data_IF_474750509390
#
_entry.id   IF_474750509390
#
_cell.length_a   1.000
_cell.length_b   1.000
_cell.length_c   1.000
_cell.angle_alpha   90.00
_cell.angle_beta   90.00
_cell.angle_gamma   90.00
#
_symmetry.space_group_name_H-M   'P 1'
#
loop_
_entity.id
_entity.type
_entity.pdbx_description
1 polymer ?
#
# COMPACT_ATOMS: atom_id res chain seq x y z
N UNK A 1 -15.84 41.17 -32.91
CA UNK A 1 -14.89 40.83 -32.39
C UNK A 1 -14.48 40.65 -30.65
N UNK A 2 -14.75 39.45 -29.98
CA UNK A 2 -14.47 39.33 -28.57
C UNK A 2 -13.45 38.81 -28.86
N UNK A 3 -12.62 38.73 -27.55
CA UNK A 3 -11.47 38.78 -27.36
C UNK A 3 -11.66 37.47 -26.04
N UNK A 4 -11.39 36.07 -26.14
CA UNK A 4 -11.36 35.20 -24.97
C UNK A 4 -10.11 35.37 -24.38
N UNK A 5 -10.13 35.16 -23.10
CA UNK A 5 -9.17 35.54 -22.07
C UNK A 5 -8.09 33.93 -22.11
N UNK A 6 -7.03 34.23 -22.49
CA UNK A 6 -5.78 33.79 -21.94
C UNK A 6 -5.75 32.86 -20.55
N UNK A 7 -6.10 31.75 -20.38
CA UNK A 7 -5.56 31.06 -19.20
C UNK A 7 -3.91 30.72 -19.04
N UNK A 8 -2.94 31.22 -18.28
CA UNK A 8 -1.88 30.88 -18.25
C UNK A 8 -2.02 29.54 -17.11
N UNK A 9 -1.58 28.51 -17.71
CA UNK A 9 -1.46 27.44 -17.06
C UNK A 9 0.39 27.26 -16.25
N UNK A 10 0.20 27.80 -15.06
CA UNK A 10 1.64 27.41 -14.61
C UNK A 10 1.49 25.71 -14.08
N UNK A 11 2.09 25.08 -14.74
CA UNK A 11 2.27 23.54 -14.51
C UNK A 11 3.65 23.72 -13.40
N UNK A 12 3.09 23.29 -11.98
CA UNK A 12 3.88 23.24 -11.09
C UNK A 12 4.45 21.76 -10.95
N UNK A 13 5.36 21.12 -10.91
CA UNK A 13 5.29 19.66 -10.99
C UNK A 13 6.50 19.42 -9.77
N UNK A 14 5.44 18.72 -8.85
CA UNK A 14 6.19 18.23 -7.89
C UNK A 14 5.99 16.68 -7.82
N UNK A 15 7.73 16.33 -7.80
CA UNK A 15 7.52 14.53 -7.30
C UNK A 15 7.74 14.19 -5.83
N UNK A 16 6.77 13.80 -5.59
CA UNK A 16 6.27 13.06 -4.17
C UNK A 16 6.57 11.63 -3.83
N UNK A 17 8.28 12.08 -3.39
CA UNK A 17 9.34 11.11 -2.73
C UNK A 17 8.61 10.78 -1.11
N UNK A 18 7.71 9.89 -1.40
CA UNK A 18 6.89 9.25 0.09
C UNK A 18 8.23 8.76 1.15
N UNK A 19 7.72 8.81 2.02
CA UNK A 19 9.00 8.09 3.18
C UNK A 19 8.31 6.64 2.84
N UNK A 20 9.13 5.47 3.03
CA UNK A 20 9.15 4.27 3.37
C UNK A 20 7.87 4.15 4.47
N UNK A 21 7.07 3.64 4.80
CA UNK A 21 6.09 3.08 5.97
C UNK A 21 6.65 1.83 5.95
N UNK A 22 8.06 1.36 6.70
CA UNK A 22 7.87 -0.03 7.61
C UNK A 22 6.40 -0.41 8.39
N UNK A 23 6.04 -1.73 7.92
CA UNK A 23 5.08 -2.93 8.31
C UNK A 23 5.37 -3.15 10.27
N UNK A 24 4.58 -2.24 11.11
CA UNK A 24 4.97 -2.07 12.59
C UNK A 24 6.11 -3.69 13.37
N UNK A 25 6.75 -3.23 13.41
CA UNK A 25 7.72 -3.87 13.78
C UNK A 25 7.56 -4.73 15.29
N UNK A 26 7.36 -5.63 15.72
CA UNK A 26 7.01 -6.01 16.92
C UNK A 26 8.24 -7.17 16.70
N UNK A 27 9.28 -6.96 17.63
CA UNK A 27 10.25 -8.28 18.26
C UNK A 27 8.80 -9.21 19.21
N UNK A 28 9.61 -10.05 18.41
CA UNK A 28 9.02 -11.38 19.67
C UNK A 28 10.29 -11.52 20.95
N UNK A 29 9.86 -10.97 21.77
CA UNK A 29 10.85 -10.75 22.98
C UNK A 29 10.46 -12.70 23.60
N UNK A 30 11.44 -13.43 23.11
CA UNK A 30 11.12 -15.14 23.32
C UNK A 30 12.06 -15.49 23.21
N UNK A 31 13.81 -15.26 23.65
CA UNK A 31 14.42 -16.36 23.71
C UNK A 31 16.01 -15.52 23.61
N UNK A 32 16.43 -15.24 24.94
CA UNK A 32 17.53 -14.67 25.27
C UNK A 32 19.24 -15.47 24.34
N UNK A 33 19.67 -15.51 22.70
CA UNK A 33 20.48 -15.61 22.28
C UNK A 33 22.02 -14.65 22.58
N UNK A 34 22.53 -14.75 23.23
CA UNK A 34 23.93 -14.55 23.82
C UNK A 34 24.69 -14.29 22.29
N UNK A 35 25.03 -13.32 21.56
CA UNK A 35 26.14 -13.96 20.66
C UNK A 35 27.24 -12.65 21.02
N UNK A 36 28.30 -13.55 20.50
CA UNK A 36 29.52 -13.64 21.40
C UNK A 36 30.19 -12.49 19.65
N UNK A 37 30.77 -11.37 20.23
CA UNK A 37 31.46 -10.61 19.35
C UNK A 37 32.91 -10.72 19.37
N UNK A 38 33.37 -11.62 18.39
CA UNK A 38 34.62 -11.51 18.50
C UNK A 38 34.85 -12.07 16.73
N UNK A 39 35.32 -11.11 16.14
CA UNK A 39 36.22 -11.66 14.67
C UNK A 39 35.90 -10.73 13.64
N UNK A 40 35.76 -9.49 13.37
CA UNK A 40 35.73 -9.40 12.09
C UNK A 40 36.75 -8.70 11.46
N UNK A 41 37.54 -9.74 10.04
CA UNK A 41 38.46 -8.91 9.30
C UNK A 41 38.35 -7.93 8.79
N UNK A 42 39.36 -6.86 9.16
CA UNK A 42 39.82 -5.49 8.48
C UNK A 42 40.05 -5.69 6.67
N UNK A 43 39.44 -5.62 5.96
CA UNK A 43 39.59 -5.56 4.47
C UNK A 43 39.56 -4.41 4.07
N UNK A 44 40.65 -3.71 3.75
CA UNK A 44 41.28 -2.22 3.03
C UNK A 44 40.56 -1.63 2.13
N UNK A 45 39.71 -0.66 2.29
CA UNK A 45 39.31 -0.24 0.91
C UNK A 45 40.36 1.14 0.49
N UNK A 46 40.57 0.95 -0.77
CA UNK A 46 41.13 2.49 -1.09
C UNK A 46 40.16 3.62 -1.38
N UNK A 47 40.09 5.02 -1.13
CA UNK A 47 39.51 5.62 -1.57
C UNK A 47 39.29 6.06 -2.86
N UNK A 48 38.29 6.60 -3.21
CA UNK A 48 38.46 6.92 -4.97
C UNK A 48 38.03 8.86 -4.78
N UNK A 49 39.07 9.38 -5.37
CA UNK A 49 38.86 10.65 -5.38
C UNK A 49 37.90 11.18 -5.52
N UNK A 50 37.48 11.97 -4.99
CA UNK A 50 36.26 13.13 -4.73
C UNK A 50 36.52 14.34 -5.07
N UNK A 51 36.39 14.96 -6.88
CA UNK A 51 36.85 16.06 -6.91
C UNK A 51 35.54 16.92 -5.94
N UNK A 52 36.15 18.10 -5.61
CA UNK A 52 36.11 18.98 -4.53
C UNK A 52 35.34 20.03 -5.11
N UNK A 53 34.03 20.14 -5.17
CA UNK A 53 33.30 21.64 -5.18
C UNK A 53 33.43 22.45 -4.19
N UNK A 54 33.99 23.56 -4.51
CA UNK A 54 34.50 24.41 -3.43
C UNK A 54 33.31 25.57 -3.43
N UNK A 55 32.01 25.83 -2.60
CA UNK A 55 30.78 26.39 -2.55
C UNK A 55 30.30 26.07 -1.71
N UNK A 56 30.48 26.74 -0.03
CA UNK A 56 29.31 27.24 0.84
C UNK A 56 29.33 25.51 2.57
N UNK A 57 30.60 26.32 2.87
CA UNK A 57 30.49 25.30 4.23
C UNK A 57 29.32 24.74 4.93
N UNK A 58 28.52 23.41 5.03
CA UNK A 58 27.81 23.36 5.76
C UNK A 58 27.78 23.62 7.65
N UNK A 59 26.98 24.11 8.07
CA UNK A 59 27.35 25.11 9.52
C UNK A 59 27.14 23.36 10.13
N UNK A 60 28.14 23.10 11.47
CA UNK A 60 28.02 22.11 11.99
C UNK A 60 26.61 21.60 12.41
N UNK A 61 26.61 20.56 12.06
CA UNK A 61 25.23 20.08 13.03
C UNK A 61 25.73 19.89 14.68
N UNK A 62 24.46 20.13 15.74
CA UNK A 62 24.89 20.12 16.64
C UNK A 62 24.69 18.51 16.92
N UNK A 63 25.64 18.27 17.36
CA UNK A 63 25.90 16.59 18.33
C UNK A 63 25.74 17.08 19.40
N UNK A 64 24.36 15.96 19.68
CA UNK A 64 23.86 16.17 20.94
C UNK A 64 24.72 15.34 21.87
N UNK A 65 25.09 15.50 23.05
CA UNK A 65 25.99 15.25 24.45
C UNK A 65 25.29 14.30 24.56
N UNK A 66 25.46 12.86 24.37
CA UNK A 66 24.54 11.72 24.87
C UNK A 66 25.09 11.73 27.00
N UNK A 67 25.96 12.62 27.51
CA UNK A 67 26.25 12.54 28.79
C UNK A 67 25.41 14.32 29.65
N UNK A 68 24.97 14.71 28.54
CA UNK A 68 24.23 15.83 29.12
C UNK A 68 23.46 15.61 30.31
N UNK A 69 23.14 15.97 31.61
CA UNK A 69 21.98 15.90 32.38
C UNK A 69 20.92 16.36 32.06
N UNK A 70 20.07 14.99 32.43
CA UNK A 70 18.39 15.34 31.98
C UNK A 70 18.23 17.28 32.97
N UNK A 71 17.81 17.98 31.85
CA UNK A 71 16.98 19.25 32.21
C UNK A 71 16.01 19.16 32.94
N UNK A 72 15.76 19.10 34.53
CA UNK A 72 14.76 19.26 35.25
C UNK A 72 13.71 19.60 34.73
N UNK A 73 12.40 19.06 33.67
CA UNK A 73 11.06 19.36 33.20
C UNK A 73 10.12 19.87 34.81
N UNK A 74 10.25 21.04 35.18
CA UNK A 74 9.07 21.68 35.90
C UNK A 74 7.53 20.50 35.58
N UNK A 75 7.10 19.95 36.60
CA UNK A 75 6.02 19.10 37.03
C UNK A 75 5.03 20.06 37.49
N UNK A 76 4.69 20.72 36.82
CA UNK A 76 3.34 21.23 37.71
C UNK A 76 2.44 20.79 38.12
N UNK A 77 1.91 20.50 39.66
CA UNK A 77 1.41 19.66 39.93
C UNK A 77 0.10 20.26 39.70
N UNK A 78 -0.77 19.12 39.09
CA UNK A 78 -2.06 19.20 39.36
C UNK A 78 -2.73 18.35 40.26
N UNK A 79 -2.77 18.40 41.64
CA UNK A 79 -4.34 18.17 42.71
C UNK A 79 -5.45 17.02 41.77
N UNK A 80 -5.24 15.66 41.66
CA UNK A 80 -7.12 15.53 41.89
C UNK A 80 -7.83 16.25 42.19
N UNK A 81 -8.96 16.75 41.65
CA UNK A 81 -10.44 17.32 42.16
C UNK A 81 -11.06 16.02 42.76
N UNK A 82 -11.31 16.00 43.87
CA UNK A 82 -11.91 15.30 44.59
C UNK A 82 -13.71 15.09 44.20
N UNK A 83 -14.03 14.18 43.40
CA UNK A 83 -14.90 14.35 43.24
C UNK A 83 -16.36 13.86 44.37
N UNK A 84 -17.16 14.65 44.32
CA UNK A 84 -18.48 14.52 45.66
C UNK A 84 -19.19 13.12 45.33
N UNK A 85 -19.19 12.46 46.17
CA UNK A 85 -20.59 11.28 46.30
C UNK A 85 -21.35 11.63 46.32
N UNK A 86 -22.06 11.80 45.57
CA UNK A 86 -23.71 11.98 45.62
C UNK A 86 -24.40 10.77 45.21
N UNK A 87 -25.70 10.43 45.62
CA UNK A 87 -27.06 9.91 45.56
C UNK A 87 -27.20 8.76 45.22
N UNK A 88 -26.22 7.69 46.92
CA UNK A 88 -27.45 6.60 46.94
C UNK A 88 -28.56 6.95 47.06
N UNK A 89 -29.46 5.99 45.75
CA UNK A 89 -31.00 6.24 45.76
C UNK A 89 -31.25 4.99 46.56
N UNK A 90 -32.49 5.03 47.36
CA UNK A 90 -32.71 4.17 48.76
C UNK A 90 -34.33 3.73 47.97
N UNK A 91 -34.48 3.15 47.57
CA UNK A 91 -35.58 2.31 46.93
C UNK A 91 -36.05 1.63 45.37
N UNK A 92 -35.17 0.79 44.84
CA UNK A 92 -34.82 -0.16 43.98
C UNK A 92 -35.22 -1.40 44.67
N UNK A 93 -36.41 -1.81 43.73
CA UNK A 93 -37.45 -3.29 44.52
C UNK A 93 -36.71 -4.39 44.71
N UNK A 94 -36.30 -5.24 45.57
CA UNK A 94 -36.00 -6.00 45.50
C UNK A 94 -36.30 -7.35 44.81
N UNK A 95 -35.33 -7.15 43.42
CA UNK A 95 -35.79 -8.30 42.01
C UNK A 95 -35.31 -10.17 42.70
N UNK A 96 -36.43 -10.29 42.72
CA UNK A 96 -36.90 -11.58 43.22
C UNK A 96 -35.42 -12.44 42.40
N UNK A 97 -34.57 -13.36 42.60
CA UNK A 97 -33.35 -14.22 42.46
C UNK A 97 -34.36 -15.32 42.11
N UNK A 98 -34.53 -15.36 41.15
CA UNK A 98 -35.09 -16.85 40.28
C UNK A 98 -34.24 -16.97 39.66
N UNK A 99 -33.92 -18.61 39.50
CA UNK A 99 -32.66 -19.36 38.78
C UNK A 99 -33.36 -18.52 37.15
N UNK A 100 -32.68 -17.91 36.38
CA UNK A 100 -32.09 -17.27 35.30
C UNK A 100 -32.56 -18.32 34.17
N UNK A 101 -33.39 -18.55 33.20
CA UNK A 101 -33.85 -19.40 31.99
C UNK A 101 -32.64 -19.69 31.56
N UNK A 102 -32.39 -20.74 31.26
CA UNK A 102 -30.67 -21.00 30.35
C UNK A 102 -30.91 -20.30 29.00
N UNK A 103 -29.84 -19.75 28.19
CA UNK A 103 -30.32 -18.99 27.12
C UNK A 103 -30.95 -20.83 26.33
N UNK A 104 -30.97 -20.06 25.04
CA UNK A 104 -31.71 -20.99 23.96
C UNK A 104 -30.69 -21.37 22.96
N UNK A 105 -29.91 -22.94 23.23
CA UNK A 105 -29.37 -23.52 21.87
C UNK A 105 -28.98 -22.64 20.93
N UNK A 106 -28.03 -22.21 20.41
CA UNK A 106 -27.58 -21.56 19.37
C UNK A 106 -27.82 -21.89 17.83
N UNK A 107 -28.80 -21.94 17.20
CA UNK A 107 -29.28 -22.66 15.54
C UNK A 107 -28.45 -21.96 14.31
N UNK A 108 -28.48 -22.23 13.19
CA UNK A 108 -27.89 -21.97 12.32
C UNK A 108 -29.04 -22.69 10.93
N UNK A 109 -29.37 -21.10 10.69
CA UNK A 109 -30.59 -21.85 9.71
C UNK A 109 -31.83 -22.55 10.65
N UNK A 110 -31.79 -22.32 11.48
CA UNK A 110 -32.96 -22.53 11.83
C UNK A 110 -32.77 -24.42 12.53
N UNK A 111 -31.60 -25.20 12.40
CA UNK A 111 -31.55 -26.35 12.69
C UNK A 111 -29.81 -26.55 13.76
N UNK A 112 -30.23 -27.01 14.76
CA UNK A 112 -28.95 -27.50 15.91
C UNK A 112 -28.01 -27.59 14.88
N UNK A 113 -26.24 -26.87 15.17
CA UNK A 113 -25.28 -26.96 15.06
C UNK A 113 -24.65 -28.25 14.32
N UNK A 114 -24.90 -29.27 14.92
CA UNK A 114 -24.41 -30.57 14.52
C UNK A 114 -24.84 -31.05 13.99
N UNK A 115 -26.90 -31.05 13.62
CA UNK A 115 -27.05 -31.84 12.30
C UNK A 115 -26.91 -30.49 10.50
N UNK A 116 -26.35 -29.64 11.47
CA UNK A 116 -26.13 -29.10 10.12
C UNK A 116 -24.43 -29.19 9.25
N UNK A 117 -23.57 -29.62 9.96
CA UNK A 117 -22.36 -30.13 9.89
C UNK A 117 -22.98 -31.70 9.13
N UNK A 118 -23.57 -32.32 9.24
CA UNK A 118 -23.72 -33.91 8.67
C UNK A 118 -24.42 -33.69 7.62
N UNK A 119 -25.11 -32.78 7.50
CA UNK A 119 -25.92 -32.56 6.13
C UNK A 119 -24.81 -32.13 4.91
N UNK A 120 -24.14 -31.11 5.51
CA UNK A 120 -23.23 -30.06 4.29
C UNK A 120 -21.86 -31.48 4.26
N UNK A 121 -21.54 -32.20 5.29
CA UNK A 121 -20.54 -33.47 4.66
C UNK A 121 -21.19 -34.47 3.87
N UNK A 122 -22.35 -34.41 3.92
CA UNK A 122 -23.24 -35.46 2.62
C UNK A 122 -23.15 -35.01 1.66
N UNK A 123 -23.79 -33.44 1.31
CA UNK A 123 -23.70 -32.87 0.35
C UNK A 123 -22.33 -32.94 -0.76
N UNK A 124 -21.38 -32.06 0.18
CA UNK A 124 -19.60 -32.39 -0.31
C UNK A 124 -19.64 -33.66 -0.69
N UNK A 125 -20.14 -34.80 -0.13
CA UNK A 125 -19.46 -36.21 -0.52
C UNK A 125 -19.52 -36.78 -2.05
N UNK A 126 -21.17 -35.89 -1.77
CA UNK A 126 -21.98 -36.18 -3.39
C UNK A 126 -21.35 -35.88 -4.52
N UNK A 127 -20.52 -34.40 -4.27
CA UNK A 127 -20.39 -33.38 -4.80
C UNK A 127 -19.04 -34.10 -5.92
N UNK A 128 -18.29 -34.26 -4.73
CA UNK A 128 -16.75 -35.00 -4.65
C UNK A 128 -17.26 -36.26 -5.85
N UNK A 129 -18.17 -37.16 -5.21
CA UNK A 129 -18.21 -38.69 -5.90
C UNK A 129 -18.78 -38.20 -7.47
N UNK A 130 -19.72 -37.54 -7.33
CA UNK A 130 -20.07 -37.37 -8.84
C UNK A 130 -19.02 -36.46 -9.95
N UNK A 131 -18.06 -35.55 -9.17
CA UNK A 131 -16.75 -35.22 -10.34
C UNK A 131 -16.07 -35.84 -10.40
N UNK A 132 -15.84 -36.48 -9.41
CA UNK A 132 -14.70 -37.93 -10.17
C UNK A 132 -15.33 -39.03 -10.90
N UNK A 133 -16.69 -39.38 -11.15
CA UNK A 133 -17.21 -40.55 -11.57
C UNK A 133 -17.09 -39.28 -12.86
N UNK A 134 -17.60 -38.00 -13.26
CA UNK A 134 -17.61 -37.81 -14.69
C UNK A 134 -16.06 -37.65 -15.62
N UNK A 135 -15.42 -37.47 -14.56
CA UNK A 135 -13.71 -37.29 -15.11
C UNK A 135 -13.17 -38.04 -15.47
N UNK A 136 -13.09 -39.41 -14.90
CA UNK A 136 -12.75 -40.43 -15.62
C UNK A 136 -13.50 -41.30 -16.63
N UNK A 137 -15.24 -41.27 -16.75
CA UNK A 137 -15.45 -41.77 -17.97
C UNK A 137 -15.55 -40.74 -19.45
N UNK A 138 -14.96 -39.88 -19.26
CA UNK A 138 -15.11 -38.78 -20.44
C UNK A 138 -14.30 -38.66 -21.55
N UNK A 139 -12.85 -39.08 -20.60
CA UNK A 139 -11.82 -38.92 -21.86
C UNK A 139 -10.94 -40.12 -22.27
N UNK A 140 -11.99 -41.71 -22.32
CA UNK A 140 -11.92 -42.61 -23.27
C UNK A 140 -12.46 -42.66 -24.75
N UNK A 141 -13.46 -41.52 -24.88
CA UNK A 141 -14.79 -41.74 -26.01
C UNK A 141 -14.04 -41.40 -26.89
N UNK A 142 -12.82 -40.70 -26.72
CA UNK A 142 -12.48 -39.93 -28.41
C UNK A 142 -11.08 -40.61 -29.44
N UNK A 143 -11.17 -41.28 -29.81
CA UNK A 143 -10.45 -42.07 -30.65
C UNK A 143 -11.04 -42.20 -32.15
N UNK A 144 -11.08 -41.94 -33.38
CA UNK A 144 -11.38 -42.08 -34.49
C UNK A 144 -10.90 -41.35 -35.25
N UNK A 145 -9.82 -41.87 -36.13
CA UNK A 145 -9.38 -41.91 -37.42
C UNK A 145 -9.16 -41.02 -37.87
N UNK A 146 -8.29 -40.96 -38.89
CA UNK A 146 -7.53 -40.99 -39.92
C UNK A 146 -6.89 -39.65 -40.77
N UNK A 147 -6.18 -39.51 -41.57
CA UNK A 147 -5.98 -38.33 -42.59
C UNK A 147 -4.53 -37.91 -43.06
N UNK A 148 -3.47 -38.67 -43.40
CA UNK A 148 -2.40 -38.23 -43.70
C UNK A 148 -2.54 -37.89 -44.95
N UNK A 149 -2.11 -36.58 -45.15
CA UNK A 149 -1.54 -35.89 -46.44
C UNK A 149 -0.31 -35.28 -46.36
N UNK A 150 1.34 -35.28 -47.41
CA UNK A 150 2.30 -34.94 -47.35
C UNK A 150 1.99 -33.64 -48.38
N UNK A 151 2.61 -32.49 -48.18
CA UNK A 151 3.73 -31.64 -49.12
C UNK A 151 4.45 -30.74 -48.92
N UNK A 152 6.18 -31.10 -49.37
CA UNK A 152 6.84 -30.08 -49.36
C UNK A 152 6.68 -29.07 -49.90
N UNK A 153 7.67 -27.79 -49.86
CA UNK A 153 8.17 -27.23 -50.63
C UNK A 153 9.34 -26.18 -50.23
N UNK A 154 10.45 -26.27 -50.62
CA UNK A 154 11.75 -25.21 -50.60
C UNK A 154 11.90 -23.81 -50.63
N UNK A 155 13.01 -23.45 -49.51
CA UNK A 155 13.41 -21.50 -49.85
C UNK A 155 14.05 -21.60 -49.31
N UNK A 156 15.41 -21.48 -50.06
CA UNK A 156 16.93 -20.35 -50.10
C UNK A 156 16.50 -19.18 -50.09
N UNK A 157 17.13 -18.37 -48.88
CA UNK A 157 17.61 -17.35 -49.38
C UNK A 157 18.56 -16.67 -48.71
N UNK A 158 19.70 -16.36 -49.56
CA UNK A 158 21.29 -15.79 -49.35
C UNK A 158 20.71 -14.33 -49.56
N UNK A 159 21.07 -13.43 -48.72
CA UNK A 159 21.29 -11.61 -48.67
C UNK A 159 22.63 -11.42 -47.71
N UNK A 160 23.87 -11.33 -49.09
CA UNK A 160 24.72 -10.59 -48.47
C UNK A 160 25.00 -9.03 -48.55
N UNK A 161 25.15 -8.08 -48.12
CA UNK A 161 25.32 -6.77 -48.16
C UNK A 161 26.83 -6.45 -47.37
N UNK A 162 27.86 -6.18 -48.08
CA UNK A 162 29.16 -5.78 -47.53
C UNK A 162 29.15 -3.83 -47.81
N UNK A 163 29.13 -3.29 -47.12
CA UNK A 163 29.26 -1.84 -46.82
C UNK A 163 30.18 -1.13 -45.83
N UNK A 164 30.99 -0.95 -46.28
CA UNK A 164 32.36 -0.60 -45.73
C UNK A 164 32.21 1.21 -45.72
N UNK A 165 32.64 1.69 -44.62
CA UNK A 165 32.48 3.25 -44.71
C UNK A 165 33.28 3.71 -43.20
N UNK A 166 34.63 4.58 -43.18
CA UNK A 166 34.99 4.55 -42.09
C UNK A 166 34.43 6.02 -41.61
N UNK A 167 34.58 6.31 -40.05
CA UNK A 167 35.18 7.16 -39.51
C UNK A 167 35.41 7.11 -38.01
N UNK A 168 36.74 7.19 -37.39
CA UNK A 168 37.09 6.92 -36.21
C UNK A 168 36.87 8.94 -35.55
N UNK A 169 36.09 8.46 -34.51
CA UNK A 169 35.94 9.69 -33.82
C UNK A 169 35.72 9.13 -32.23
N UNK A 170 36.70 9.58 -31.64
CA UNK A 170 36.71 8.75 -30.05
C UNK A 170 35.95 9.52 -29.39
N UNK A 171 34.56 10.16 -29.55
CA UNK A 171 34.53 10.58 -28.27
C UNK A 171 33.93 9.90 -27.12
N UNK A 172 34.87 9.60 -26.45
CA UNK A 172 34.24 9.22 -24.63
C UNK A 172 33.09 10.00 -24.04
N UNK A 173 31.97 9.88 -25.13
CA UNK A 173 30.81 10.17 -24.56
C UNK A 173 30.35 9.62 -23.25
N UNK A 174 30.16 9.75 -22.06
CA UNK A 174 30.07 8.93 -20.92
C UNK A 174 28.13 9.40 -21.17
N UNK A 175 27.92 7.92 -21.43
CA UNK A 175 26.60 7.51 -21.66
C UNK A 175 26.01 7.38 -20.09
N UNK A 176 25.96 8.63 -19.74
CA UNK A 176 25.70 8.03 -18.31
C UNK A 176 23.61 8.71 -19.07
N UNK A 177 22.56 7.13 -18.80
CA UNK A 177 21.97 7.62 -18.99
C UNK A 177 20.99 8.42 -18.14
N UNK A 178 20.85 9.93 -19.03
CA UNK A 178 20.03 10.88 -18.07
C UNK A 178 19.05 10.32 -17.91
N UNK A 179 18.17 9.97 -17.65
CA UNK A 179 16.63 9.44 -17.54
C UNK A 179 16.13 10.62 -16.69
N UNK A 180 15.53 11.29 -17.64
CA UNK A 180 15.12 12.53 -16.54
C UNK A 180 13.98 12.04 -15.73
N UNK A 181 14.30 12.58 -14.55
CA UNK A 181 13.16 11.74 -13.69
C UNK A 181 11.76 12.62 -13.08
N UNK A 182 11.45 13.54 -14.35
CA UNK A 182 11.23 14.24 -14.38
C UNK A 182 9.84 13.83 -14.62
N UNK A 183 8.71 14.08 -14.23
CA UNK A 183 6.94 13.48 -14.05
C UNK A 183 6.92 11.96 -13.83
N UNK A 184 8.17 11.51 -12.98
CA UNK A 184 7.76 10.15 -12.45
C UNK A 184 6.86 9.82 -10.95
N UNK A 185 5.96 9.30 -11.13
CA UNK A 185 4.98 8.85 -10.42
C UNK A 185 6.01 7.49 -9.73
N UNK A 186 6.18 7.80 -8.32
CA UNK A 186 6.58 6.68 -7.85
C UNK A 186 6.13 6.27 -6.02
N UNK A 187 6.31 4.99 -6.05
CA UNK A 187 5.86 4.22 -4.67
C UNK A 187 6.79 3.62 -4.24
N UNK A 188 6.91 3.62 -2.69
CA UNK A 188 7.71 2.72 -2.07
C UNK A 188 7.22 1.69 -0.77
N UNK A 189 7.25 0.41 -0.76
CA UNK A 189 6.96 -0.38 1.08
C UNK A 189 8.51 -1.06 0.75
N UNK A 190 8.62 -1.10 2.15
CA UNK A 190 9.53 -2.06 2.56
C UNK A 190 9.05 -2.93 3.92
N UNK A 191 9.98 -3.85 4.15
CA UNK A 191 9.08 -4.82 5.11
C UNK A 191 10.30 -5.94 5.45
N UNK A 192 10.24 -6.50 6.81
CA UNK A 192 11.35 -7.67 7.19
C UNK A 192 10.66 -8.76 7.68
N UNK A 193 10.65 -10.28 6.49
CA UNK A 193 10.18 -11.42 6.54
C UNK A 193 10.53 -12.03 7.86
N UNK A 194 9.60 -12.91 8.09
CA UNK A 194 9.56 -13.61 9.23
C UNK A 194 11.35 -14.45 9.73
N UNK A 195 11.88 -14.79 8.57
CA UNK A 195 13.90 -14.86 8.74
C UNK A 195 14.73 -13.85 8.51
N UNK A 196 14.04 -12.89 8.69
CA UNK A 196 15.16 -11.61 8.77
C UNK A 196 15.71 -10.55 7.65
N UNK A 197 14.86 -11.54 6.49
CA UNK A 197 15.02 -11.22 5.29
C UNK A 197 14.28 -9.62 5.05
N UNK A 198 15.29 -8.20 4.52
CA UNK A 198 14.78 -7.31 4.63
C UNK A 198 14.04 -7.15 2.84
N UNK A 199 12.91 -6.46 2.85
CA UNK A 199 12.72 -6.20 1.16
C UNK A 199 12.46 -5.02 1.32
N UNK A 200 12.60 -4.72 -0.32
CA UNK A 200 11.91 -3.04 -0.74
C UNK A 200 11.46 -3.72 -2.04
N UNK A 201 10.21 -2.51 -2.42
CA UNK A 201 9.84 -2.88 -3.46
C UNK A 201 9.63 -0.95 -4.03
N UNK A 202 9.87 -0.83 -5.07
CA UNK A 202 9.65 0.42 -5.54
C UNK A 202 8.80 0.28 -7.14
N UNK A 203 7.65 1.10 -6.83
CA UNK A 203 6.68 0.91 -8.02
C UNK A 203 6.74 2.32 -8.71
N UNK A 204 7.41 2.07 -10.39
CA UNK A 204 7.44 3.19 -11.07
C UNK A 204 6.51 3.43 -12.50
N UNK A 205 6.45 4.52 -12.73
CA UNK A 205 5.72 4.58 -14.10
C UNK A 205 7.04 5.15 -15.24
N UNK A 206 7.51 4.74 -16.35
CA UNK A 206 8.50 5.74 -17.10
C UNK A 206 7.16 6.70 -17.77
N UNK A 207 7.76 7.75 -17.85
CA UNK A 207 7.09 9.04 -18.57
C UNK A 207 6.97 8.57 -20.27
N UNK A 208 7.36 7.39 -20.43
CA UNK A 208 7.54 7.47 -21.95
C UNK A 208 6.13 5.63 -22.77
N UNK A 209 5.76 5.50 -20.88
CA UNK A 209 4.97 4.14 -21.13
C UNK A 209 3.68 4.27 -20.43
N UNK A 210 3.18 3.51 -21.08
CA UNK A 210 1.40 3.11 -19.59
C UNK A 210 1.45 1.84 -19.17
N UNK A 211 2.77 1.05 -18.88
CA UNK A 211 2.90 0.18 -18.13
C UNK A 211 3.12 0.68 -16.41
N UNK A 212 2.97 0.03 -15.55
CA UNK A 212 3.63 -0.31 -14.05
C UNK A 212 4.68 -0.89 -14.24
N UNK A 213 5.71 -0.48 -13.26
CA UNK A 213 7.17 -1.89 -13.22
C UNK A 213 7.55 -1.40 -11.60
N UNK A 214 7.71 -3.11 -11.10
CA UNK A 214 8.14 -3.36 -10.07
C UNK A 214 9.60 -3.29 -9.67
N UNK A 215 10.35 -2.55 -8.98
CA UNK A 215 11.48 -2.68 -8.79
C UNK A 215 12.11 -3.76 -7.45
N UNK A 216 12.32 -4.86 -7.12
CA UNK A 216 12.15 -5.83 -5.87
C UNK A 216 13.79 -5.65 -5.69
N UNK A 217 14.18 -5.30 -4.41
CA UNK A 217 15.29 -6.01 -3.66
C UNK A 217 14.96 -6.68 -2.52
N UNK A 218 15.91 -8.06 -2.46
CA UNK A 218 16.09 -8.66 -1.46
C UNK A 218 17.25 -8.47 -0.64
N UNK A 219 17.36 -8.45 0.66
CA UNK A 219 18.94 -8.29 1.41
C UNK A 219 19.54 -9.85 1.23
N UNK A 220 18.79 -10.63 1.47
CA UNK A 220 19.47 -12.21 0.98
C UNK A 220 20.30 -12.17 -0.57
N UNK A 221 19.43 -11.81 -1.83
CA UNK A 221 20.26 -11.98 -3.16
C UNK A 221 21.16 -10.47 -3.20
N UNK A 222 20.87 -10.06 -2.40
CA UNK A 222 21.81 -8.01 -2.24
C UNK A 222 21.56 -7.72 -3.97
N UNK A 223 20.60 -7.88 -4.77
CA UNK A 223 20.21 -7.40 -6.16
C UNK A 223 19.05 -6.57 -6.28
N UNK A 224 19.16 -5.90 -7.35
CA UNK A 224 17.53 -5.46 -7.50
C UNK A 224 16.99 -6.16 -8.81
N UNK A 225 15.57 -6.50 -8.85
CA UNK A 225 15.28 -7.23 -9.88
C UNK A 225 14.05 -6.40 -10.72
N UNK A 226 13.83 -5.80 -11.92
CA UNK A 226 12.78 -5.53 -12.15
C UNK A 226 11.63 -6.66 -13.20
N UNK A 227 10.38 -5.86 -12.72
CA UNK A 227 9.42 -6.79 -13.19
C UNK A 227 8.35 -5.86 -13.51
N UNK A 228 7.58 -5.91 -14.91
CA UNK A 228 6.47 -5.56 -15.50
C UNK A 228 4.92 -6.35 -14.62
N UNK A 229 4.45 -4.95 -14.12
CA UNK A 229 3.45 -5.70 -12.97
C UNK A 229 1.83 -5.12 -13.56
N UNK A 230 1.79 -4.50 -14.58
CA UNK A 230 0.51 -4.22 -15.69
C UNK A 230 0.65 -4.53 -17.07
N UNK A 231 -1.06 -4.55 -17.97
CA UNK A 231 -0.53 -5.05 -19.36
C UNK A 231 -1.48 -3.99 -19.71
N UNK A 232 -0.98 -2.98 -20.50
CA UNK A 232 -1.53 -1.98 -21.84
C UNK A 232 -2.68 -2.77 -22.16
N UNK A 233 -2.81 -3.61 -22.94
CA UNK A 233 -3.78 -4.26 -23.83
C UNK A 233 -4.89 -4.11 -22.92
N UNK A 234 -4.92 -4.49 -21.65
CA UNK A 234 -6.27 -5.43 -20.65
C UNK A 234 -6.29 -4.30 -19.63
N UNK A 235 -5.51 -3.31 -19.24
CA UNK A 235 -5.25 -2.73 -17.97
C UNK A 235 -4.93 -1.16 -18.49
N UNK A 236 -5.16 0.01 -19.06
CA UNK A 236 -5.09 0.96 -18.85
C UNK A 236 -5.21 1.49 -17.98
N UNK A 237 -4.10 2.30 -18.01
CA UNK A 237 -3.14 3.09 -16.50
C UNK A 237 -2.84 4.89 -17.26
N UNK A 238 -3.49 5.34 -16.59
CA UNK A 238 -3.27 6.73 -17.08
C UNK A 238 -1.74 7.27 -17.23
N UNK A 239 -1.18 7.62 -17.92
CA UNK A 239 0.25 8.48 -17.79
C UNK A 239 0.29 9.29 -16.99
N UNK A 240 1.43 9.17 -16.04
CA UNK A 240 1.64 10.03 -15.29
C UNK A 240 0.72 9.79 -13.37
N UNK A 241 -0.16 8.18 -13.74
CA UNK A 241 -0.69 8.02 -12.58
C UNK A 241 -0.06 8.40 -11.55
N UNK A 242 -1.02 9.02 -9.87
CA UNK A 242 -0.78 8.83 -8.57
C UNK A 242 -0.67 7.44 -8.26
N UNK A 243 0.56 6.67 -7.67
CA UNK A 243 0.80 5.29 -7.65
C UNK A 243 1.53 6.07 -6.04
N UNK A 244 0.30 4.93 -5.01
CA UNK A 244 0.28 4.34 -3.95
C UNK A 244 0.59 2.60 -3.40
N UNK A 245 1.51 2.76 -2.24
CA UNK A 245 1.55 0.67 -2.17
C UNK A 245 1.77 1.10 -0.89
N UNK A 246 0.87 -0.44 -0.14
CA UNK A 246 1.38 -0.68 1.24
C UNK A 246 1.49 -2.12 1.07
N UNK A 247 1.62 -2.41 2.20
CA UNK A 247 1.96 -4.00 2.84
C UNK A 247 1.39 -4.15 3.92
N UNK A 248 0.77 -5.46 4.01
CA UNK A 248 0.52 -5.77 5.49
C UNK A 248 -0.60 -7.30 4.64
N UNK A 249 -1.59 -8.01 5.68
CA UNK A 249 -2.56 -8.82 5.21
C UNK A 249 -3.52 -8.54 3.97
N UNK A 250 -3.65 -9.93 3.51
CA UNK A 250 -4.68 -9.72 1.93
C UNK A 250 -6.00 -9.10 3.46
N UNK A 251 -6.63 -8.30 2.51
CA UNK A 251 -8.10 -8.10 2.65
C UNK A 251 -8.97 -8.92 1.86
N UNK A 252 -10.34 -9.08 1.88
CA UNK A 252 -11.35 -9.87 1.39
C UNK A 252 -11.54 -11.47 1.41
N UNK A 253 -11.98 -11.69 3.10
CA UNK A 253 -12.01 -13.13 3.16
C UNK A 253 -10.48 -13.78 2.48
N UNK A 254 -9.47 -13.58 2.61
CA UNK A 254 -8.50 -14.41 2.27
C UNK A 254 -8.06 -15.03 3.73
N UNK A 255 -7.93 -16.54 3.73
CA UNK A 255 -7.64 -17.38 5.05
C UNK A 255 -5.96 -17.09 4.35
N UNK A 256 -5.33 -16.33 3.42
CA UNK A 256 -4.09 -16.87 3.76
C UNK A 256 -3.26 -15.75 4.86
N UNK A 257 -2.75 -16.47 5.62
CA UNK A 257 -1.86 -15.06 6.77
C UNK A 257 -0.23 -14.90 6.25
N UNK A 258 -0.25 -14.87 4.81
CA UNK A 258 0.37 -14.26 3.89
C UNK A 258 0.71 -12.61 4.12
N UNK A 259 1.89 -12.11 4.44
CA UNK A 259 2.10 -10.72 3.48
C UNK A 259 1.36 -10.46 2.20
N UNK A 260 0.61 -9.71 2.42
CA UNK A 260 0.36 -9.13 0.82
C UNK A 260 0.59 -7.27 0.62
N UNK A 261 1.02 -7.43 -1.04
CA UNK A 261 1.69 -5.78 -1.39
C UNK A 261 0.35 -5.02 -2.08
N UNK A 262 -0.20 -4.09 -2.33
CA UNK A 262 -1.44 -3.40 -2.51
C UNK A 262 -0.67 -2.45 -3.16
N UNK A 263 -0.59 -2.31 -4.79
CA UNK A 263 -0.41 -1.14 -5.12
C UNK A 263 -1.85 -0.35 -5.79
N UNK A 264 -2.20 1.07 -5.47
CA UNK A 264 -3.27 1.78 -5.78
C UNK A 264 -2.75 2.72 -7.33
N UNK A 265 -3.17 2.86 -8.41
CA UNK A 265 -3.15 3.80 -8.91
C UNK A 265 -4.34 4.12 -10.25
N UNK A 266 -4.20 5.16 -11.04
CA UNK A 266 -5.34 5.63 -11.76
C UNK A 266 -5.50 5.33 -12.78
N UNK A 267 -6.72 4.74 -13.62
CA UNK A 267 -6.46 4.58 -15.03
C UNK A 267 -7.32 5.61 -15.64
N UNK A 268 -7.14 5.96 -17.29
CA UNK A 268 -7.68 7.04 -18.25
C UNK A 268 -9.42 7.31 -17.59
N UNK A 269 -9.54 8.23 -17.56
CA UNK A 269 -11.12 8.86 -16.94
C UNK A 269 -11.16 8.77 -15.27
N UNK A 270 -10.15 8.04 -14.50
CA UNK A 270 -10.35 8.70 -13.37
C UNK A 270 -10.14 7.34 -12.30
N UNK A 271 -10.69 6.51 -12.90
CA UNK A 271 -11.11 5.34 -12.20
C UNK A 271 -9.49 4.76 -11.16
N UNK A 272 -10.39 4.87 -10.14
CA UNK A 272 -8.72 4.14 -9.31
C UNK A 272 -8.86 2.31 -9.53
N UNK A 273 -7.39 2.19 -9.20
CA UNK A 273 -7.23 0.54 -9.55
C UNK A 273 -6.98 0.32 -7.75
N UNK A 274 -6.91 -0.88 -8.28
CA UNK A 274 -6.08 -2.18 -6.80
C UNK A 274 -5.49 -2.99 -7.39
N UNK A 275 -4.23 -3.04 -7.34
CA UNK A 275 -3.65 -4.50 -7.61
C UNK A 275 -3.20 -4.94 -6.38
N UNK A 276 -3.19 -6.36 -5.84
CA UNK A 276 -3.15 -7.25 -4.95
C UNK A 276 -1.88 -8.01 -5.67
N UNK A 277 -1.01 -8.24 -4.47
CA UNK A 277 -0.19 -9.63 -5.07
C UNK A 277 0.96 -10.20 -3.50
N UNK A 278 0.70 -11.57 -3.37
CA UNK A 278 1.19 -12.27 -2.22
C UNK A 278 2.48 -12.29 -3.02
N UNK A 279 3.06 -12.50 -1.64
CA UNK A 279 4.91 -12.09 -1.63
C UNK A 279 5.09 -13.56 -2.07
N UNK A 280 4.55 -14.59 -1.63
CA UNK A 280 5.10 -16.25 -2.05
C UNK A 280 4.50 -16.30 -3.22
N UNK A 281 3.97 -15.73 -3.89
CA UNK A 281 3.36 -15.93 -5.71
C UNK A 281 4.43 -15.05 -6.85
N UNK A 282 5.50 -15.59 -7.51
CA UNK A 282 6.01 -14.89 -8.33
C UNK A 282 5.08 -14.06 -9.22
N UNK A 283 4.71 -13.13 -9.51
CA UNK A 283 4.47 -12.22 -10.76
C UNK A 283 2.55 -12.43 -10.77
N UNK A 284 1.87 -12.92 -9.70
CA UNK A 284 0.75 -12.95 -9.64
C UNK A 284 0.02 -11.64 -9.41
N UNK A 285 -0.20 -10.94 -10.12
CA UNK A 285 -0.59 -9.77 -9.91
C UNK A 285 -2.74 -9.48 -9.97
N UNK A 286 -3.38 -9.55 -9.01
CA UNK A 286 -4.77 -9.51 -9.05
C UNK A 286 -5.45 -8.43 -8.83
N UNK A 287 -6.67 -7.90 -9.70
CA UNK A 287 -7.50 -6.81 -9.33
C UNK A 287 -8.20 -7.32 -7.91
N UNK A 288 -8.09 -6.30 -7.29
CA UNK A 288 -8.67 -6.45 -6.05
C UNK A 288 -10.42 -5.53 -5.89
N UNK A 289 -10.91 -5.70 -4.88
CA UNK A 289 -12.54 -5.18 -5.02
C UNK A 289 -12.93 -3.70 -4.86
N UNK A 290 -11.74 -2.95 -4.73
CA UNK A 290 -11.34 -1.58 -4.65
C UNK A 290 -11.95 -0.44 -6.50
N UNK A 291 -11.69 -1.65 -7.41
CA UNK A 291 -11.29 -0.79 -8.42
C UNK A 291 -12.56 -0.24 -9.59
N UNK A 292 -13.86 -0.71 -8.61
CA UNK A 292 -14.95 0.02 -9.37
C UNK A 292 -15.68 0.81 -8.50
N UNK A 293 -15.01 1.01 -7.05
CA UNK A 293 -16.04 1.92 -6.61
C UNK A 293 -15.47 3.39 -6.05
N UNK A 294 -14.61 4.23 -6.91
CA UNK A 294 -13.83 5.14 -6.58
C UNK A 294 -13.66 5.94 -7.95
N UNK A 295 -13.87 6.81 -7.97
CA UNK A 295 -13.44 8.22 -9.44
C UNK A 295 -12.52 9.07 -8.27
N UNK A 296 -11.24 9.26 -8.93
CA UNK A 296 -10.37 10.44 -8.48
C UNK A 296 -10.49 11.97 -9.58
N UNK A 297 -10.32 12.77 -9.15
CA UNK A 297 -9.85 14.03 -10.24
C UNK A 297 -8.88 13.99 -11.06
N UNK A 298 -8.74 14.07 -12.26
CA UNK A 298 -7.75 14.09 -13.20
C UNK A 298 -5.84 14.10 -12.44
N UNK A 299 -6.21 15.08 -11.69
CA UNK A 299 -4.92 15.87 -10.86
C UNK A 299 -5.19 14.92 -9.10
N UNK A 300 -5.75 14.45 -8.70
CA UNK A 300 -5.51 13.85 -7.40
C UNK A 300 -4.52 13.13 -7.59
N UNK A 301 -4.16 13.67 -6.35
CA UNK A 301 -2.36 12.55 -5.40
C UNK A 301 -3.23 11.62 -4.99
N UNK A 302 -2.64 10.07 -4.94
CA UNK A 302 -3.69 9.49 -3.51
C UNK A 302 -1.97 9.22 -2.69
N UNK A 303 -3.24 8.36 -1.66
CA UNK A 303 -2.62 8.33 -0.34
C UNK A 303 -3.28 6.93 0.08
N UNK A 304 -2.33 5.91 0.78
CA UNK A 304 -3.34 4.59 1.36
C UNK A 304 -2.31 4.53 2.52
N UNK A 305 -3.32 3.76 4.12
CA UNK A 305 -3.01 3.80 4.69
C UNK A 305 -3.21 2.36 5.36
N UNK A 306 -2.73 1.23 5.64
CA UNK A 306 -3.19 0.15 6.32
C UNK A 306 -2.36 -0.20 8.13
N UNK A 307 -4.20 -0.22 8.43
CA UNK A 307 -4.05 -0.68 10.06
C UNK A 307 -4.31 -2.21 10.17
N UNK A 308 -3.60 -2.72 11.33
CA UNK A 308 -3.84 -4.23 11.71
C UNK A 308 -3.68 -4.11 13.07
N UNK A 309 -4.86 -4.43 13.64
CA UNK A 309 -4.66 -4.80 15.01
C UNK A 309 -4.06 -6.25 15.50
N UNK A 310 -3.61 -6.44 16.03
CA UNK A 310 -3.02 -8.18 16.41
C UNK A 310 -3.52 -8.80 16.97
N UNK A 311 -4.00 -8.00 18.53
CA UNK A 311 -5.04 -8.56 19.34
C UNK A 311 -6.43 -8.96 18.92
N UNK A 312 -6.73 -7.50 18.18
CA UNK A 312 -8.32 -8.27 17.52
C UNK A 312 -8.09 -8.11 16.12
N UNK A 313 -8.24 -9.25 15.21
CA UNK A 313 -7.48 -9.26 13.83
C UNK A 313 -8.65 -7.84 12.75
N UNK A 314 -8.18 -6.97 13.26
CA UNK A 314 -9.19 -6.32 12.26
C UNK A 314 -8.11 -5.25 11.44
N UNK A 315 -8.63 -5.14 10.46
CA UNK A 315 -8.23 -5.02 8.99
C UNK A 315 -8.60 -3.66 8.82
N UNK A 316 -7.98 -2.64 8.84
CA UNK A 316 -8.70 -1.46 8.29
C UNK A 316 -7.51 -0.69 7.50
N UNK A 317 -7.89 -1.00 6.08
CA UNK A 317 -7.57 -0.13 4.82
C UNK A 317 -8.29 1.23 4.51
N UNK A 318 -7.31 2.26 4.22
CA UNK A 318 -8.03 3.48 4.33
C UNK A 318 -7.38 4.12 2.99
N UNK A 319 -7.94 4.31 1.60
CA UNK A 319 -7.72 5.41 0.65
C UNK A 319 -7.70 6.44 0.50
N UNK A 320 -6.92 7.57 0.49
CA UNK A 320 -7.33 9.13 0.58
C UNK A 320 -7.08 9.78 -0.85
N UNK A 321 -8.12 10.29 -1.59
CA UNK A 321 -8.16 10.91 -3.04
C UNK A 321 -9.05 11.97 -2.87
N UNK A 322 -9.16 12.79 -3.76
CA UNK A 322 -9.89 13.96 -4.45
C UNK A 322 -10.77 13.54 -5.54
N UNK A 323 -12.10 13.58 -5.08
CA UNK A 323 -13.14 13.42 -6.58
C UNK A 323 -13.15 14.58 -7.79
N UNK A 324 -13.42 14.25 -8.57
CA UNK A 324 -13.23 14.74 -9.73
C UNK A 324 -14.52 16.15 -8.91
N UNK A 325 -14.22 17.75 -9.52
CA UNK A 325 -14.86 18.63 -9.19
C UNK A 325 -15.03 19.09 -7.83
N UNK A 326 -14.18 18.06 -6.77
CA UNK A 326 -14.44 18.44 -5.54
C UNK A 326 -12.90 19.09 -4.70
N UNK A 327 -13.14 20.29 -3.75
CA UNK A 327 -12.22 20.87 -3.48
C UNK A 327 -12.02 20.24 -1.93
N UNK A 328 -12.00 19.02 -2.02
CA UNK A 328 -12.10 18.58 -0.51
C UNK A 328 -11.44 16.92 -0.79
N UNK A 329 -11.27 16.39 0.20
CA UNK A 329 -10.80 15.30 1.02
C UNK A 329 -12.06 14.02 0.55
N UNK A 330 -11.45 13.17 0.26
CA UNK A 330 -12.38 12.04 0.01
C UNK A 330 -11.78 10.61 -0.06
N UNK A 331 -12.59 9.88 1.26
CA UNK A 331 -11.37 8.60 2.30
C UNK A 331 -12.60 7.90 1.74
N UNK A 332 -11.85 6.71 0.95
CA UNK A 332 -12.46 5.18 0.84
C UNK A 332 -12.31 4.15 2.35
N UNK A 333 -12.90 3.82 3.19
CA UNK A 333 -12.08 2.94 3.76
C UNK A 333 -12.82 1.51 3.38
N UNK A 334 -12.04 0.48 3.93
CA UNK A 334 -12.38 -1.01 4.07
C UNK A 334 -12.15 -1.61 5.55
N UNK A 335 -12.69 -2.15 5.71
CA UNK A 335 -12.86 -2.92 6.88
C UNK A 335 -13.62 -4.78 7.53
N UNK A 336 -12.72 -4.91 7.89
CA UNK A 336 -12.82 -6.27 8.20
C UNK A 336 -12.40 -6.87 9.25
N UNK A 337 -13.33 -7.73 9.75
CA UNK A 337 -12.96 -8.39 11.39
C UNK A 337 -12.56 -9.99 11.03
N UNK A 338 -11.97 -10.79 11.42
CA UNK A 338 -11.72 -11.48 11.36
C UNK A 338 -12.38 -12.48 11.94
N UNK A 339 -13.26 -12.10 13.49
CA UNK A 339 -14.08 -12.66 14.52
C UNK A 339 -15.44 -12.04 13.86
N UNK A 340 -15.76 -11.84 13.29
CA UNK A 340 -17.38 -11.45 12.53
C UNK A 340 -17.24 -11.81 10.88
N UNK A 341 -16.37 -11.73 10.15
CA UNK A 341 -16.49 -11.58 8.72
C UNK A 341 -16.33 -10.18 8.38
N UNK A 342 -16.58 -10.15 7.03
CA UNK A 342 -16.34 -8.63 6.35
C UNK A 342 -17.21 -7.62 6.88
N UNK A 343 -17.30 -6.34 8.12
CA UNK A 343 -17.59 -5.67 8.73
C UNK A 343 -18.55 -4.80 7.79
N UNK A 344 -17.35 -4.11 6.68
CA UNK A 344 -17.56 -3.01 5.76
C UNK A 344 -17.16 -3.11 4.64
N UNK A 345 -18.05 -3.15 3.44
CA UNK A 345 -17.10 -2.90 2.08
C UNK A 345 -16.52 -1.36 2.22
N UNK A 346 -15.70 -1.03 0.96
CA UNK A 346 -15.48 0.31 0.69
C UNK A 346 -16.62 1.37 0.85
N UNK A 347 -16.63 2.05 1.14
CA UNK A 347 -17.68 3.18 2.12
C UNK A 347 -16.82 4.59 1.79
N UNK A 348 -16.92 4.94 0.16
CA UNK A 348 -16.28 7.09 0.14
C UNK A 348 -17.18 7.51 0.94
N UNK A 349 -16.23 8.31 1.85
CA UNK A 349 -16.58 9.23 2.46
C UNK A 349 -16.10 11.05 2.60
N UNK A 350 -16.88 11.71 1.49
CA UNK A 350 -16.29 12.95 1.72
C UNK A 350 -15.74 13.90 3.25
N UNK A 351 -15.09 14.65 3.18
CA UNK A 351 -14.79 15.24 4.15
C UNK A 351 -14.79 16.38 4.35
N UNK A 352 -15.08 17.12 5.24
CA UNK A 352 -15.33 18.78 5.05
C UNK A 352 -14.02 20.02 5.63
N UNK A 353 -13.23 19.10 4.97
CA UNK A 353 -11.51 20.01 5.08
C UNK A 353 -11.42 20.66 3.08
N UNK A 354 -11.32 21.72 3.60
CA UNK A 354 -11.08 22.28 2.12
C UNK A 354 -9.10 22.39 1.85
N UNK A 355 -8.91 21.74 0.67
CA UNK A 355 -8.01 21.39 -0.19
C UNK A 355 -7.77 21.86 -1.39
N UNK A 356 -6.59 22.24 -1.68
CA UNK A 356 -6.21 22.55 -2.96
C UNK A 356 -6.87 21.29 -4.02
N UNK A 357 -7.13 21.75 -5.37
CA UNK A 357 -6.96 20.70 -6.44
C UNK A 357 -5.72 20.16 -6.83
N UNK A 358 -5.77 18.78 -6.94
CA UNK A 358 -4.73 18.07 -7.15
C UNK A 358 -3.80 18.68 -5.99
N UNK A 359 -3.93 18.68 -4.60
CA UNK A 359 -3.54 18.64 -3.34
C UNK A 359 -2.14 17.68 -3.20
N UNK A 360 -1.63 17.61 -2.77
CA UNK A 360 -0.41 16.34 -2.41
C UNK A 360 -1.48 15.63 -1.15
N UNK A 361 -1.15 14.60 -0.91
CA UNK A 361 -1.77 14.14 0.61
C UNK A 361 -0.54 12.89 0.85
N UNK A 362 -0.08 12.95 1.80
CA UNK A 362 0.42 12.30 2.76
C UNK A 362 -0.04 11.84 4.14
N UNK A 363 0.30 10.88 4.17
CA UNK A 363 -0.40 10.37 5.86
C UNK A 363 1.06 9.38 6.69
N UNK A 364 0.90 9.94 8.00
CA UNK A 364 1.63 8.98 8.39
C UNK A 364 1.23 8.42 10.00
N UNK A 365 1.65 7.50 10.44
CA UNK A 365 1.60 7.33 11.86
C UNK A 365 2.13 8.35 13.19
N UNK A 366 1.71 8.49 14.18
CA UNK A 366 2.02 9.40 15.06
C UNK A 366 1.95 8.73 16.56
N UNK A 367 3.53 8.02 17.12
CA UNK A 367 3.02 7.41 18.44
C UNK A 367 2.31 5.85 18.00
N UNK A 368 0.78 6.05 18.10
CA UNK A 368 0.09 4.77 18.26
C UNK A 368 0.30 4.50 16.94
N UNK A 369 0.08 2.92 16.10
CA UNK A 369 -0.55 2.76 14.76
C UNK A 369 -2.02 3.36 14.31
N UNK A 370 -2.56 3.48 15.33
CA UNK A 370 -4.40 4.16 15.19
C UNK A 370 -4.43 5.53 15.00
N UNK A 371 -3.29 6.13 15.13
CA UNK A 371 -3.32 7.95 15.49
C UNK A 371 -2.51 8.09 14.44
N UNK A 372 -2.97 8.49 13.18
CA UNK A 372 -1.99 8.69 11.88
C UNK A 372 -2.15 10.69 11.89
N UNK A 373 -1.37 11.26 11.16
CA UNK A 373 -1.39 12.55 11.17
C UNK A 373 -1.06 12.85 9.35
N UNK A 374 -2.39 13.44 8.80
CA UNK A 374 -2.66 13.78 7.64
C UNK A 374 -2.24 15.10 7.14
N UNK A 375 -1.40 15.37 6.16
CA UNK A 375 -0.69 16.01 5.67
C UNK A 375 -1.18 16.44 4.18
N UNK A 376 -2.23 17.81 4.07
CA UNK A 376 -2.86 18.16 2.62
C UNK A 376 -2.52 19.93 2.67
N UNK A 377 -2.23 20.45 1.45
CA UNK A 377 -2.32 21.70 0.56
C UNK A 377 -3.37 22.33 0.99
N UNK A 378 -3.71 23.41 1.60
CA UNK A 378 -4.92 24.13 0.96
C UNK A 378 -5.18 25.34 0.00
N UNK A 379 -6.08 25.45 -0.94
CA UNK A 379 -5.88 27.00 -1.95
C UNK A 379 -5.19 27.98 -1.86
N UNK A 380 -4.67 28.30 -0.60
CA UNK A 380 -3.58 29.50 -0.74
C UNK A 380 -1.94 29.23 -0.67
N UNK A 381 -1.49 27.11 -0.83
CA UNK A 381 -0.52 26.89 -0.81
C UNK A 381 -0.01 26.65 0.72
N UNK A 382 -0.90 26.91 1.46
CA UNK A 382 -0.73 26.33 2.54
C UNK A 382 -0.61 25.21 3.29
N UNK A 383 0.48 24.52 3.75
CA UNK A 383 0.63 23.08 4.11
C UNK A 383 -0.40 23.26 5.70
N UNK A 384 -1.24 22.31 5.82
CA UNK A 384 -1.48 21.83 7.14
C UNK A 384 -1.89 20.17 7.41
N UNK A 385 -1.82 20.12 8.86
CA UNK A 385 -1.75 18.38 8.86
C UNK A 385 -3.43 18.37 10.18
N UNK A 386 -3.75 17.14 9.89
CA UNK A 386 -4.75 16.77 10.45
C UNK A 386 -4.91 15.70 11.00
N UNK A 387 -4.96 15.41 12.71
CA UNK A 387 -5.25 13.76 13.16
C UNK A 387 -6.03 13.26 12.57
N UNK A 388 -5.85 12.07 12.12
CA UNK A 388 -6.96 10.95 11.86
C UNK A 388 -6.85 9.70 12.89
N UNK A 389 -7.91 9.50 13.50
CA UNK A 389 -8.29 8.59 14.26
C UNK A 389 -8.97 7.17 13.41
N UNK A 390 -7.80 6.00 12.88
CA UNK A 390 -8.35 5.28 11.68
C UNK A 390 -9.33 4.48 12.19
N UNK A 391 -9.41 3.74 13.83
CA UNK A 391 -10.14 3.21 14.42
C UNK A 391 -11.45 2.93 14.37
N UNK A 392 -11.85 4.69 15.10
CA UNK A 392 -13.33 5.59 14.65
C UNK A 392 -13.65 6.41 13.94
N UNK A 393 -12.82 6.10 12.82
CA UNK A 393 -12.59 6.99 11.46
C UNK A 393 -13.38 8.36 11.57
N UNK A 394 -12.17 9.14 12.43
CA UNK A 394 -12.57 10.39 12.98
C UNK A 394 -11.59 11.62 12.50
N UNK A 395 -11.52 12.12 11.44
CA UNK A 395 -10.54 13.30 11.09
C UNK A 395 -10.91 14.35 12.07
N UNK A 396 -9.60 14.66 12.30
CA UNK A 396 -9.83 16.11 13.52
C UNK A 396 -9.74 17.21 13.05
N UNK A 397 -10.01 18.31 13.64
CA UNK A 397 -9.53 19.53 13.12
C UNK A 397 -8.14 19.93 12.81
N UNK A 398 -7.50 20.81 11.99
CA UNK A 398 -5.96 21.45 11.53
C UNK A 398 -5.41 21.55 13.37
N UNK A 399 -4.57 21.21 13.56
CA UNK A 399 -3.24 21.14 14.78
C UNK A 399 -2.44 22.12 13.94
N UNK A 400 -1.75 22.42 13.02
CA UNK A 400 -1.10 23.64 12.68
C UNK A 400 -1.05 23.90 11.32
N UNK A 401 -0.72 25.48 10.94
CA UNK A 401 -0.36 26.08 10.05
C UNK A 401 1.00 26.06 9.19
N UNK A 402 1.37 25.58 8.16
CA UNK A 402 2.58 26.14 7.79
C UNK A 402 2.16 27.23 6.76
N UNK A 403 2.98 28.18 6.84
CA UNK A 403 2.99 28.99 5.66
C UNK A 403 3.66 28.66 4.20
N UNK A 404 3.07 29.41 3.21
CA UNK A 404 4.15 29.04 1.72
C UNK A 404 5.09 29.36 2.07
N UNK A 405 6.51 28.79 2.04
CA UNK A 405 7.51 28.95 1.93
C UNK A 405 7.44 29.96 0.28
N UNK A 406 8.12 31.47 0.80
CA UNK A 406 8.46 32.30 -0.59
C UNK A 406 9.42 31.28 -1.14
N UNK A 407 8.98 31.46 -2.56
CA UNK A 407 9.79 30.45 -3.62
C UNK A 407 10.97 31.65 -3.67
#
# INVERSE_FOLDING_TARGET
MAALPHANGADSNYSNLEVVHSAPENRYEGGSLQVDHTSYPHGKFQPVPVTSYAGAEPKPWIEHDPNSPPTAREEGGYAPEAVPAYFRHPGAPELHDGPLPAPPPPTICGIRRKKFWIIAGVIGLLVVAAAVGGGVGGALSNRSSSGSAQQTESGANSGSNTGSGSASGTGTGSNTPSVAVQDLSIAAIGWESKTGVKQYRVYHQPASQSNLFESKWDSAEKSWQLSQITQSATEPVKKGSPLMAVVGYPHGNSTAFELSKTLYYQQPGGVLMERNSQDSLPAEWDQAGFSTRATASANSTIHSYLFTNLTDPNLILTVFYQESGAGSLTMSRYVESKKGGITSNWAPTKQNIDIAAGSPIAAASVGRPQNIRMYVTKADGTLTHHPYDVERNILGEAVGELPPHPV
#
